data_IF_978487902964
#
_entry.id   IF_978487902964
#
_cell.length_a   1.000
_cell.length_b   1.000
_cell.length_c   1.000
_cell.angle_alpha   90.00
_cell.angle_beta   90.00
_cell.angle_gamma   90.00
#
_symmetry.space_group_name_H-M   'P 1'
#
loop_
_entity.id
_entity.type
_entity.pdbx_description
1 polymer ?
#
# COMPACT_ATOMS: atom_id res chain seq x y z
N UNK A 1 16.90 0.30 6.94
CA UNK A 1 17.65 0.00 5.49
C UNK A 1 16.54 0.92 4.66
N UNK A 2 16.46 1.71 3.76
CA UNK A 2 15.75 2.41 2.93
C UNK A 2 16.24 2.70 1.69
N UNK A 3 14.63 3.24 0.66
CA UNK A 3 14.14 3.61 -0.52
C UNK A 3 14.24 5.00 -0.64
N UNK A 4 14.40 5.01 -1.80
CA UNK A 4 14.14 6.52 -2.86
C UNK A 4 13.67 6.36 -3.96
N UNK A 5 12.86 7.19 -4.13
CA UNK A 5 12.47 6.86 -5.55
C UNK A 5 13.15 8.03 -6.12
N UNK A 6 12.93 7.59 -7.66
CA UNK A 6 13.81 8.54 -8.47
C UNK A 6 12.01 8.51 -9.49
N UNK A 7 11.73 10.04 -9.59
CA UNK A 7 12.17 11.50 -9.25
C UNK A 7 10.89 12.01 -8.39
N UNK A 8 11.18 12.63 -7.42
CA UNK A 8 10.26 13.78 -6.95
C UNK A 8 9.50 14.72 -7.61
N UNK A 9 10.64 15.86 -8.32
CA UNK A 9 9.56 16.41 -9.00
C UNK A 9 9.88 16.90 -10.34
N UNK A 10 9.67 17.49 -11.01
CA UNK A 10 10.11 18.32 -12.53
C UNK A 10 11.02 19.65 -12.12
N UNK A 11 11.87 20.11 -13.41
CA UNK A 11 12.30 21.56 -13.47
C UNK A 11 11.75 21.86 -14.84
N UNK A 12 11.10 21.59 -15.52
CA UNK A 12 10.05 22.02 -16.33
C UNK A 12 9.46 21.00 -17.36
N UNK A 13 8.06 21.32 -17.78
CA UNK A 13 7.26 21.25 -17.93
C UNK A 13 7.51 19.47 -18.89
N UNK A 14 7.75 18.44 -19.06
CA UNK A 14 8.37 17.43 -19.61
C UNK A 14 7.26 15.97 -18.99
N UNK A 15 7.79 14.60 -19.94
CA UNK A 15 6.94 13.58 -19.65
C UNK A 15 8.52 12.73 -18.69
N UNK A 16 8.05 12.64 -17.22
CA UNK A 16 9.14 12.20 -16.29
C UNK A 16 8.50 11.15 -15.69
N UNK A 17 9.52 10.60 -14.57
CA UNK A 17 9.25 10.03 -13.38
C UNK A 17 8.71 10.71 -12.18
N UNK A 18 8.52 11.95 -12.27
CA UNK A 18 8.07 12.93 -11.63
C UNK A 18 7.13 12.27 -10.69
N UNK A 19 6.80 12.56 -8.93
CA UNK A 19 5.54 12.66 -8.49
C UNK A 19 4.67 13.51 -8.50
N UNK A 20 5.79 14.82 -8.57
CA UNK A 20 5.19 16.51 -8.49
C UNK A 20 5.58 17.03 -9.80
N UNK A 21 4.61 17.36 -10.77
CA UNK A 21 5.13 17.70 -12.07
C UNK A 21 4.63 19.66 -11.89
N UNK A 22 5.88 20.20 -12.19
CA UNK A 22 6.35 21.70 -12.29
C UNK A 22 5.51 22.02 -13.36
N UNK A 23 4.82 23.29 -13.19
CA UNK A 23 3.98 23.88 -14.47
C UNK A 23 3.36 25.26 -14.12
N UNK A 24 2.90 26.04 -14.95
CA UNK A 24 1.99 27.44 -14.80
C UNK A 24 0.62 27.39 -15.17
N UNK A 25 0.11 27.76 -14.16
CA UNK A 25 -1.24 28.15 -14.01
C UNK A 25 -1.84 29.37 -15.24
N UNK A 26 -2.85 29.25 -15.26
CA UNK A 26 -3.42 30.57 -16.22
C UNK A 26 -3.57 32.13 -15.61
N UNK A 27 -2.84 31.99 -14.67
CA UNK A 27 -2.43 33.56 -13.99
C UNK A 27 -1.08 33.67 -13.90
N UNK A 28 -0.18 32.79 -15.07
CA UNK A 28 1.34 32.79 -14.87
C UNK A 28 2.09 32.59 -13.87
N UNK A 29 1.56 32.03 -13.10
CA UNK A 29 2.45 31.41 -11.78
C UNK A 29 2.48 30.22 -11.73
N UNK A 30 4.29 29.99 -10.99
CA UNK A 30 4.33 28.47 -10.80
C UNK A 30 3.65 27.44 -9.86
N UNK A 31 3.29 26.59 -10.54
CA UNK A 31 2.65 25.45 -9.25
C UNK A 31 3.18 24.04 -9.88
N UNK A 32 2.78 23.29 -8.16
CA UNK A 32 3.29 22.36 -8.68
C UNK A 32 1.96 21.01 -8.17
N UNK A 33 1.77 20.10 -9.29
CA UNK A 33 0.92 19.38 -9.30
C UNK A 33 1.11 17.97 -8.78
N UNK A 34 -0.02 17.19 -7.98
CA UNK A 34 0.69 16.14 -7.74
C UNK A 34 -0.17 15.14 -8.81
N UNK A 35 0.82 13.75 -9.09
CA UNK A 35 0.44 12.84 -10.02
C UNK A 35 -0.09 11.63 -8.78
N UNK A 36 -0.42 10.71 -9.37
CA UNK A 36 -0.99 9.17 -9.04
C UNK A 36 -0.14 8.96 -7.91
N UNK A 37 1.23 9.42 -8.55
CA UNK A 37 2.36 8.69 -7.84
C UNK A 37 2.29 9.35 -6.10
N UNK A 38 2.52 10.51 -6.04
CA UNK A 38 2.47 11.01 -4.83
C UNK A 38 1.57 10.72 -4.03
N UNK A 39 0.69 10.27 -3.75
CA UNK A 39 -0.71 9.61 -3.03
C UNK A 39 -0.85 8.46 -3.01
N UNK A 40 0.09 7.46 -3.75
CA UNK A 40 1.01 6.28 -3.11
C UNK A 40 2.14 6.22 -3.02
N UNK A 41 3.51 7.00 -3.19
CA UNK A 41 4.13 6.91 -2.09
C UNK A 41 3.62 7.66 -0.65
N UNK A 42 3.13 8.76 -0.04
CA UNK A 42 2.36 9.17 1.13
C UNK A 42 1.87 7.81 1.63
N UNK A 43 0.76 6.72 1.10
CA UNK A 43 0.43 5.74 2.08
C UNK A 43 1.52 4.74 1.95
N UNK A 44 2.41 4.56 1.13
CA UNK A 44 3.90 3.46 1.36
C UNK A 44 4.89 3.95 2.21
N UNK A 45 4.77 5.45 2.89
CA UNK A 45 5.83 6.04 3.65
C UNK A 45 5.06 6.37 5.01
N UNK A 46 3.67 5.59 5.16
CA UNK A 46 3.14 5.93 6.60
C UNK A 46 3.93 5.16 7.38
N UNK A 47 3.92 5.54 9.03
CA UNK A 47 4.56 5.29 10.09
C UNK A 47 3.53 3.78 10.20
N UNK A 48 3.16 3.33 9.91
CA UNK A 48 2.65 1.87 9.91
C UNK A 48 1.41 1.65 8.30
N UNK A 49 2.32 0.65 7.68
CA UNK A 49 1.94 0.40 6.64
C UNK A 49 1.12 -0.98 6.50
N UNK A 50 -0.03 -1.51 6.06
CA UNK A 50 -0.45 -2.90 5.42
C UNK A 50 -0.15 -3.24 4.17
N UNK A 51 0.12 -4.58 3.72
CA UNK A 51 0.44 -5.07 2.31
C UNK A 51 -0.28 -6.08 2.37
N UNK A 52 -1.03 -6.46 1.45
CA UNK A 52 -1.17 -8.42 0.95
C UNK A 52 0.03 -8.12 -0.23
N UNK A 53 0.82 -9.36 0.22
CA UNK A 53 1.96 -9.49 -0.50
C UNK A 53 1.87 -10.89 -1.70
N UNK A 54 2.43 -11.33 -2.73
CA UNK A 54 2.36 -12.80 -2.96
C UNK A 54 3.59 -13.33 -2.60
N UNK A 55 3.25 -14.52 -2.05
CA UNK A 55 4.77 -15.32 -1.34
C UNK A 55 5.31 -16.15 -2.43
N UNK A 56 6.50 -16.48 -2.79
CA UNK A 56 7.82 -16.83 -3.76
C UNK A 56 7.10 -18.21 -4.20
N UNK A 57 6.71 -18.90 -3.15
CA UNK A 57 5.86 -20.38 -3.17
C UNK A 57 4.85 -20.31 -3.16
N UNK A 58 3.66 -19.62 -3.62
CA UNK A 58 1.98 -19.89 -4.08
C UNK A 58 1.84 -19.43 -2.63
N UNK A 59 0.78 -18.88 -2.76
CA UNK A 59 0.01 -18.00 -1.87
C UNK A 59 -0.05 -16.35 -1.07
N UNK A 60 -0.23 -15.92 0.02
CA UNK A 60 -0.44 -14.66 0.03
C UNK A 60 -0.08 -14.29 1.36
N UNK A 61 0.63 -13.14 1.74
CA UNK A 61 0.75 -12.92 3.26
C UNK A 61 0.20 -11.97 3.35
N UNK A 62 0.01 -10.96 4.49
CA UNK A 62 -0.49 -10.46 5.26
C UNK A 62 0.83 -9.62 5.88
N UNK A 63 1.53 -8.17 5.50
CA UNK A 63 2.75 -7.35 5.69
C UNK A 63 2.08 -6.11 6.40
N UNK A 64 2.64 -6.35 7.78
CA UNK A 64 1.91 -5.20 8.68
C UNK A 64 4.04 -4.45 9.01
N UNK A 65 3.98 -3.53 8.51
CA UNK A 65 5.69 -2.36 8.73
C UNK A 65 5.12 -1.08 9.57
N UNK A 66 5.83 -1.23 11.01
CA UNK A 66 6.13 -0.47 11.80
C UNK A 66 7.40 0.54 12.12
N UNK A 67 7.40 1.74 11.12
CA UNK A 67 8.30 2.50 11.29
C UNK A 67 8.59 3.88 12.05
N UNK A 68 7.27 3.39 13.10
CA UNK A 68 7.21 4.43 14.07
C UNK A 68 8.02 3.68 15.36
N UNK A 69 8.64 4.49 16.00
CA UNK A 69 9.10 4.25 17.61
C UNK A 69 8.78 3.99 19.04
N UNK A 70 7.36 3.72 18.30
CA UNK A 70 6.45 3.03 19.02
C UNK A 70 5.78 1.73 19.09
N UNK A 71 5.68 0.72 19.89
CA UNK A 71 4.86 -0.45 19.67
C UNK A 71 3.61 0.11 18.61
N UNK A 72 2.90 -1.27 17.70
CA UNK A 72 1.77 -1.04 17.48
C UNK A 72 0.59 -1.92 17.68
N UNK A 73 -0.23 -2.15 17.76
CA UNK A 73 -1.39 -3.16 17.93
C UNK A 73 -2.36 -2.82 16.83
N UNK A 74 -2.67 -3.29 15.86
CA UNK A 74 -3.17 -3.69 14.90
C UNK A 74 -4.30 -4.78 14.77
N UNK A 75 -5.60 -3.86 14.37
CA UNK A 75 -6.72 -5.05 14.25
C UNK A 75 -6.92 -5.03 13.16
N UNK A 76 -6.05 -5.76 12.67
CA UNK A 76 -5.96 -6.15 10.74
C UNK A 76 -7.80 -7.22 10.71
N UNK A 77 -7.76 -6.85 9.42
CA UNK A 77 -8.72 -7.19 8.42
C UNK A 77 -8.77 -7.63 6.96
N UNK A 78 -8.59 -8.76 6.68
CA UNK A 78 -8.30 -9.46 5.15
C UNK A 78 -9.62 -9.86 4.69
N UNK A 79 -10.04 -9.30 3.88
CA UNK A 79 -11.67 -10.06 2.94
C UNK A 79 -11.13 -10.66 1.56
N UNK A 80 -11.54 -12.01 1.63
CA UNK A 80 -11.45 -12.62 -0.06
C UNK A 80 -12.99 -11.97 -0.77
N UNK A 81 -12.75 -10.56 -1.81
CA UNK A 81 -14.34 -10.31 -2.52
C UNK A 81 -14.67 -10.54 -4.02
N UNK A 82 -15.40 -11.02 -4.44
CA UNK A 82 -16.03 -10.47 -5.41
C UNK A 82 -15.72 -9.27 -5.88
N UNK A 83 -16.09 -8.90 -7.22
CA UNK A 83 -15.87 -7.35 -7.72
C UNK A 83 -17.25 -6.75 -7.35
N UNK A 84 -18.50 -7.67 -7.60
CA UNK A 84 -19.63 -7.45 -6.80
C UNK A 84 -19.80 -6.81 -5.39
N UNK A 85 -19.08 -7.18 -4.80
CA UNK A 85 -18.69 -7.00 -3.34
C UNK A 85 -18.78 -8.05 -2.37
N UNK A 86 -19.16 -9.12 -3.19
CA UNK A 86 -19.89 -10.63 -2.37
C UNK A 86 -18.39 -10.91 -1.26
N UNK A 87 -18.81 -10.93 -0.04
CA UNK A 87 -17.30 -11.60 0.53
C UNK A 87 -17.27 -13.23 0.84
N UNK A 88 -16.09 -13.62 0.28
CA UNK A 88 -16.07 -15.37 0.02
C UNK A 88 -15.58 -16.08 1.31
N UNK A 89 -14.54 -15.03 2.12
CA UNK A 89 -13.86 -15.30 3.24
C UNK A 89 -13.39 -14.29 3.62
N UNK A 90 -12.58 -14.70 4.96
CA UNK A 90 -11.61 -13.30 5.33
C UNK A 90 -10.67 -14.28 6.96
N UNK A 91 -9.93 -13.32 7.15
CA UNK A 91 -9.27 -13.34 8.38
C UNK A 91 -9.22 -12.08 9.21
N UNK A 92 -9.69 -11.98 10.49
CA UNK A 92 -9.63 -11.07 11.69
C UNK A 92 -8.68 -11.23 12.78
N UNK A 93 -7.91 -10.62 12.88
CA UNK A 93 -6.85 -10.99 14.08
C UNK A 93 -6.14 -9.22 14.44
N UNK A 94 -5.73 -9.71 16.04
CA UNK A 94 -5.04 -8.02 16.54
C UNK A 94 -3.82 -8.69 16.82
N UNK A 95 -2.59 -7.95 16.11
CA UNK A 95 -1.22 -8.12 16.08
C UNK A 95 -0.88 -7.28 16.44
N UNK A 96 0.33 -7.84 17.31
CA UNK A 96 1.35 -6.72 18.01
C UNK A 96 2.12 -6.54 16.70
N UNK A 97 3.20 -5.48 16.16
CA UNK A 97 3.86 -5.17 15.95
C UNK A 97 4.84 -4.08 16.85
N UNK A 98 6.21 -4.59 17.33
CA UNK A 98 6.99 -4.02 17.85
C UNK A 98 7.65 -2.47 17.04
N UNK A 99 8.03 -1.71 17.33
CA UNK A 99 8.14 -0.33 17.11
C UNK A 99 9.45 -0.87 16.02
N UNK A 100 9.73 -0.13 14.69
CA UNK A 100 10.73 -0.09 13.99
C UNK A 100 10.92 -1.91 13.00
N UNK A 101 9.91 -2.62 13.14
CA UNK A 101 10.07 -3.77 12.65
C UNK A 101 8.95 -4.16 11.86
N UNK A 102 8.54 -5.26 11.24
CA UNK A 102 7.54 -6.03 9.93
C UNK A 102 7.34 -7.11 11.35
N UNK A 103 6.27 -7.40 10.50
CA UNK A 103 5.39 -8.94 11.29
C UNK A 103 4.53 -9.28 9.77
N UNK A 104 5.08 -10.90 9.46
CA UNK A 104 4.49 -11.45 8.44
C UNK A 104 3.33 -12.51 8.66
N UNK A 105 2.01 -12.51 8.29
CA UNK A 105 0.91 -13.43 8.41
C UNK A 105 0.81 -14.52 7.06
N UNK A 106 0.60 -15.68 7.10
CA UNK A 106 0.12 -16.19 5.87
C UNK A 106 -1.22 -16.02 6.32
N UNK A 107 -2.01 -16.05 4.98
CA UNK A 107 -2.98 -16.03 4.70
C UNK A 107 -3.62 -17.67 4.28
N UNK A 108 -3.09 -18.39 4.32
CA UNK A 108 -3.35 -19.64 4.13
C UNK A 108 -4.66 -20.10 3.67
N UNK A 109 -5.58 -19.67 4.57
CA UNK A 109 -7.08 -19.53 4.83
C UNK A 109 -8.11 -18.74 3.95
N UNK A 110 -7.24 -18.25 2.39
CA UNK A 110 -7.74 -17.23 1.71
C UNK A 110 -6.91 -18.32 0.43
N UNK A 111 -6.10 -19.16 0.38
CA UNK A 111 -5.37 -19.19 -0.51
C UNK A 111 -6.38 -20.53 -1.84
N UNK A 112 -7.60 -20.87 -1.47
CA UNK A 112 -8.29 -21.59 -2.74
C UNK A 112 -7.96 -21.06 -3.59
N UNK A 113 -8.15 -21.14 -4.83
CA UNK A 113 -8.01 -20.74 -6.40
C UNK A 113 -8.62 -19.34 -6.76
N UNK A 114 -8.29 -17.85 -6.59
CA UNK A 114 -8.86 -17.01 -6.70
C UNK A 114 -9.44 -17.22 -8.40
N UNK A 115 -10.75 -17.55 -8.51
CA UNK A 115 -11.37 -17.40 -9.91
C UNK A 115 -11.06 -16.00 -10.28
N UNK A 116 -10.99 -15.49 -11.27
CA UNK A 116 -10.54 -14.30 -12.25
C UNK A 116 -11.26 -12.95 -11.60
N UNK A 117 -12.66 -13.44 -11.31
CA UNK A 117 -13.46 -12.73 -10.88
C UNK A 117 -13.45 -12.42 -9.33
N UNK A 118 -12.56 -12.33 -8.14
CA UNK A 118 -12.17 -12.43 -7.07
C UNK A 118 -11.18 -11.44 -7.23
N UNK A 119 -11.33 -10.59 -6.09
CA UNK A 119 -10.07 -9.94 -5.63
C UNK A 119 -9.84 -9.74 -4.18
N UNK A 120 -8.43 -9.81 -3.60
CA UNK A 120 -8.48 -9.74 -1.84
C UNK A 120 -8.32 -8.39 -1.48
N UNK A 121 -9.04 -7.78 -0.36
CA UNK A 121 -8.74 -6.56 -0.10
C UNK A 121 -8.52 -6.62 1.37
N UNK A 122 -7.79 -5.74 1.83
CA UNK A 122 -7.06 -4.94 2.98
C UNK A 122 -8.61 -3.93 3.88
N UNK A 123 -9.52 -4.45 4.72
CA UNK A 123 -10.56 -3.67 5.39
C UNK A 123 -10.13 -3.22 6.73
N UNK A 124 -9.09 -2.27 7.26
CA UNK A 124 -8.91 -1.95 8.25
C UNK A 124 -9.72 -1.87 9.56
#
# INVERSE_FOLDING_TARGET
>A
MGTVVWQINDCWPTSSWAALDLGTDAAGRPVARRKPLWYALRSAYADHLLTIQPVSRGGWELVLVNDATTPWVADARVQLRHLDGEVRGGLAQTVHVPAASTRRIRLDALAAPVQPTAGLALVG
#
